data_IF_763358726664
#
_entry.id   IF_763358726664
#
_cell.length_a   1.000
_cell.length_b   1.000
_cell.length_c   1.000
_cell.angle_alpha   90.00
_cell.angle_beta   90.00
_cell.angle_gamma   90.00
#
_symmetry.space_group_name_H-M   'P 1'
#
loop_
_entity.id
_entity.type
_entity.pdbx_description
1 polymer ?
#
# COMPACT_ATOMS: atom_id res chain seq x y z
N UNK A 1 -4.31 62.80 -19.57
CA UNK A 1 -3.78 61.44 -18.60
C UNK A 1 -4.70 60.29 -18.80
N UNK A 2 -3.88 59.63 -19.53
CA UNK A 2 -4.91 57.86 -20.50
C UNK A 2 -5.46 56.96 -19.47
N UNK A 3 -6.49 56.96 -19.11
CA UNK A 3 -7.30 55.42 -18.35
C UNK A 3 -7.22 54.61 -19.77
N UNK A 4 -5.91 53.56 -19.09
CA UNK A 4 -6.28 52.27 -19.40
C UNK A 4 -7.26 51.39 -18.73
N UNK A 5 -8.00 50.77 -19.50
CA UNK A 5 -9.16 49.53 -18.58
C UNK A 5 -8.87 48.71 -19.51
N UNK A 6 -8.18 47.78 -18.45
CA UNK A 6 -7.82 46.76 -18.64
C UNK A 6 -9.59 45.66 -18.38
N UNK A 7 -9.44 45.47 -19.84
CA UNK A 7 -11.02 44.09 -19.32
C UNK A 7 -9.60 42.66 -19.04
N UNK A 8 -10.00 42.28 -17.68
CA UNK A 8 -10.05 40.90 -17.46
C UNK A 8 -10.41 40.21 -18.54
N UNK A 9 -9.76 39.60 -19.60
CA UNK A 9 -10.32 38.91 -20.32
C UNK A 9 -10.18 37.47 -19.49
N UNK A 10 -11.22 37.16 -19.14
CA UNK A 10 -11.57 35.61 -18.55
C UNK A 10 -10.88 34.66 -19.68
N UNK A 11 -9.59 34.02 -19.34
CA UNK A 11 -9.30 32.84 -20.33
C UNK A 11 -9.52 31.78 -19.35
N UNK A 12 -10.85 30.90 -20.14
CA UNK A 12 -10.78 29.66 -19.25
C UNK A 12 -9.70 29.29 -19.57
N UNK A 13 -8.57 29.05 -19.27
CA UNK A 13 -7.49 28.07 -19.03
C UNK A 13 -7.99 26.57 -19.16
N UNK A 14 -8.09 25.85 -20.15
CA UNK A 14 -8.00 24.52 -21.07
C UNK A 14 -7.88 23.90 -19.52
N UNK A 15 -9.12 23.16 -18.82
CA UNK A 15 -8.79 22.50 -17.88
C UNK A 15 -8.40 20.93 -18.09
N UNK A 16 -7.54 20.75 -18.85
CA UNK A 16 -6.92 19.83 -19.50
C UNK A 16 -7.55 18.57 -18.35
N UNK A 17 -8.20 17.71 -19.02
CA UNK A 17 -8.28 16.35 -18.74
C UNK A 17 -7.49 15.51 -18.84
N UNK A 18 -6.82 15.09 -17.90
CA UNK A 18 -5.32 14.07 -17.76
C UNK A 18 -6.65 13.03 -17.35
N UNK A 19 -6.36 12.18 -18.84
CA UNK A 19 -7.01 11.00 -19.02
C UNK A 19 -6.46 10.00 -18.05
N UNK A 20 -6.73 9.28 -17.03
CA UNK A 20 -6.05 8.50 -16.28
C UNK A 20 -5.26 7.28 -17.07
N UNK A 21 -3.95 7.08 -17.40
CA UNK A 21 -3.29 6.01 -18.26
C UNK A 21 -2.77 5.14 -16.97
N UNK A 22 -4.27 4.08 -17.13
CA UNK A 22 -4.07 3.03 -16.51
C UNK A 22 -4.01 1.98 -17.18
N UNK A 23 -2.62 1.37 -16.83
CA UNK A 23 -2.61 0.00 -18.06
C UNK A 23 -3.37 -1.04 -17.54
N UNK A 24 -4.16 -1.80 -18.54
CA UNK A 24 -4.72 -2.91 -18.21
C UNK A 24 -3.60 -4.25 -18.27
N UNK A 25 -3.57 -5.38 -18.06
CA UNK A 25 -2.53 -6.41 -18.65
C UNK A 25 -3.65 -7.11 -19.24
N UNK A 26 -2.56 -7.49 -20.29
CA UNK A 26 -3.56 -8.32 -21.80
C UNK A 26 -3.88 -9.78 -21.20
N UNK A 27 -2.62 -10.42 -20.74
CA UNK A 27 -2.34 -11.62 -20.05
C UNK A 27 -3.12 -11.67 -18.45
N UNK A 28 -3.85 -12.01 -17.79
CA UNK A 28 -4.37 -12.37 -16.37
C UNK A 28 -4.44 -13.54 -15.57
N UNK A 29 -4.31 -14.19 -14.72
CA UNK A 29 -4.94 -15.09 -13.80
C UNK A 29 -5.97 -15.71 -14.58
N UNK A 30 -6.10 -16.88 -14.52
CA UNK A 30 -7.50 -17.43 -15.02
C UNK A 30 -7.74 -17.26 -16.34
N UNK A 31 -7.14 -16.59 -17.32
CA UNK A 31 -7.68 -16.45 -18.52
C UNK A 31 -6.71 -17.98 -19.33
N UNK A 32 -7.20 -18.05 -21.00
CA UNK A 32 -6.84 -18.90 -21.55
C UNK A 32 -4.90 -18.92 -21.99
N UNK A 33 -4.78 -17.43 -22.11
CA UNK A 33 -3.38 -17.08 -22.35
C UNK A 33 -2.39 -17.35 -20.93
N UNK A 34 -3.41 -17.30 -19.97
CA UNK A 34 -2.29 -17.21 -18.77
C UNK A 34 -1.75 -18.77 -18.56
N UNK A 35 -2.90 -19.31 -18.90
CA UNK A 35 -2.73 -21.31 -18.73
C UNK A 35 -1.88 -22.12 -19.55
N UNK A 36 -1.25 -20.87 -20.69
CA UNK A 36 -0.51 -21.37 -22.16
C UNK A 36 0.74 -21.00 -21.50
N UNK A 37 1.33 -20.15 -19.92
CA UNK A 37 2.36 -20.20 -19.69
C UNK A 37 3.50 -20.94 -19.15
N UNK A 38 4.29 -21.08 -19.22
CA UNK A 38 4.79 -23.04 -18.81
C UNK A 38 5.83 -22.55 -17.06
N UNK A 39 6.37 -21.53 -17.37
CA UNK A 39 6.64 -20.98 -16.22
C UNK A 39 6.99 -19.66 -15.57
N UNK A 40 7.36 -19.45 -14.43
CA UNK A 40 6.98 -18.24 -13.68
C UNK A 40 7.78 -17.07 -14.41
N UNK A 41 8.86 -17.55 -14.94
CA UNK A 41 9.43 -16.85 -16.30
C UNK A 41 9.30 -16.28 -16.90
N UNK A 42 8.05 -17.04 -17.70
CA UNK A 42 7.21 -16.59 -18.87
C UNK A 42 6.20 -15.86 -18.40
N UNK A 43 5.70 -15.77 -17.24
CA UNK A 43 4.68 -15.03 -16.43
C UNK A 43 5.04 -13.70 -16.40
N UNK A 44 6.54 -13.46 -16.00
CA UNK A 44 7.12 -12.24 -15.59
C UNK A 44 7.67 -11.48 -16.92
N UNK A 45 7.29 -12.34 -17.88
CA UNK A 45 7.94 -11.33 -19.29
C UNK A 45 6.56 -11.21 -19.75
N UNK A 46 5.51 -11.78 -19.59
CA UNK A 46 3.67 -11.57 -19.84
C UNK A 46 3.27 -10.61 -19.44
N UNK A 47 3.76 -10.15 -17.98
CA UNK A 47 3.07 -8.89 -17.47
C UNK A 47 4.16 -7.60 -17.47
N UNK A 48 5.72 -7.81 -18.06
CA UNK A 48 6.15 -6.13 -18.22
C UNK A 48 5.37 -5.15 -18.58
N UNK A 49 5.28 -4.28 -18.21
CA UNK A 49 4.51 -2.82 -18.17
C UNK A 49 5.29 -2.32 -19.41
N UNK A 50 4.80 -1.97 -20.54
CA UNK A 50 5.70 -1.30 -21.58
C UNK A 50 5.97 -0.09 -21.07
N UNK A 51 6.77 0.99 -22.08
CA UNK A 51 7.77 2.17 -21.18
C UNK A 51 7.23 3.28 -21.36
N UNK A 52 5.85 3.20 -22.40
CA UNK A 52 5.37 4.26 -22.27
C UNK A 52 4.20 4.33 -21.23
N UNK A 53 4.24 3.94 -20.20
CA UNK A 53 2.78 3.58 -19.16
C UNK A 53 3.81 3.94 -17.60
N UNK A 54 5.14 3.49 -18.02
CA UNK A 54 5.74 3.82 -16.59
C UNK A 54 6.33 4.89 -16.32
N UNK A 55 5.97 6.06 -17.87
CA UNK A 55 6.08 7.34 -17.05
C UNK A 55 4.81 8.35 -16.61
N UNK A 56 3.99 7.85 -16.59
CA UNK A 56 2.74 8.09 -16.24
C UNK A 56 2.61 8.57 -14.83
N UNK A 57 1.25 9.69 -14.08
CA UNK A 57 1.05 10.14 -12.85
C UNK A 57 1.41 8.78 -11.59
N UNK A 58 2.22 8.83 -10.76
CA UNK A 58 1.78 8.09 -9.50
C UNK A 58 0.54 7.47 -8.95
N UNK A 59 -0.39 8.14 -9.26
CA UNK A 59 -1.58 7.46 -9.17
C UNK A 59 -2.05 6.57 -10.01
N UNK A 60 -1.88 6.73 -11.51
CA UNK A 60 -2.54 6.03 -12.30
C UNK A 60 -1.03 5.43 -11.81
N UNK A 61 0.20 5.28 -11.81
CA UNK A 61 1.00 4.57 -12.13
C UNK A 61 0.71 2.69 -10.56
N UNK A 62 -0.03 3.61 -9.81
CA UNK A 62 -0.29 2.88 -8.50
C UNK A 62 -0.99 2.10 -8.56
N UNK A 63 -2.40 2.33 -9.75
CA UNK A 63 -3.43 1.37 -10.38
C UNK A 63 -2.91 0.04 -11.17
N UNK A 64 -1.61 0.41 -11.72
CA UNK A 64 -1.70 -0.34 -12.83
C UNK A 64 -0.41 -1.29 -11.81
N UNK A 65 0.09 -0.94 -10.75
CA UNK A 65 0.76 -2.09 -9.58
C UNK A 65 -0.34 -3.00 -8.88
N UNK A 66 -1.22 -2.33 -8.94
CA UNK A 66 -2.73 -3.14 -8.15
C UNK A 66 -3.07 -4.05 -9.09
N UNK A 67 -3.36 -3.76 -9.89
CA UNK A 67 -3.53 -4.55 -10.96
C UNK A 67 -2.75 -5.61 -11.60
N UNK A 68 -1.60 -5.62 -10.96
CA UNK A 68 -0.13 -6.31 -11.34
C UNK A 68 -0.63 -7.88 -11.21
N UNK A 69 -0.69 -8.30 -12.46
CA UNK A 69 -1.02 -10.50 -12.15
C UNK A 69 -0.74 -11.16 -11.24
N UNK A 70 0.68 -10.59 -11.13
CA UNK A 70 1.55 -11.39 -9.79
C UNK A 70 2.13 -10.92 -8.70
N UNK A 71 0.82 -9.84 -8.56
CA UNK A 71 0.85 -9.35 -6.83
C UNK A 71 0.81 -9.99 -5.90
N UNK A 72 0.25 -11.09 -5.96
CA UNK A 72 -0.19 -11.97 -4.66
C UNK A 72 1.33 -12.76 -4.84
N UNK A 73 1.65 -12.96 -5.41
CA UNK A 73 2.86 -13.92 -5.40
C UNK A 73 3.68 -13.51 -4.13
N UNK A 74 3.44 -12.86 -3.47
CA UNK A 74 4.16 -12.21 -2.41
C UNK A 74 3.60 -13.53 -1.61
N UNK A 75 2.43 -14.06 -0.93
CA UNK A 75 1.81 -15.04 -0.23
C UNK A 75 2.38 -16.12 -0.54
N UNK A 76 3.00 -17.08 -1.89
CA UNK A 76 3.72 -18.07 -1.85
C UNK A 76 5.06 -18.29 -0.71
N UNK A 77 5.30 -17.29 -0.70
CA UNK A 77 6.83 -17.08 0.56
C UNK A 77 6.38 -17.10 2.13
N UNK A 78 7.29 -18.17 2.68
CA UNK A 78 6.61 -18.43 4.04
C UNK A 78 6.98 -17.04 5.11
N UNK A 79 7.48 -15.70 4.20
CA UNK A 79 7.77 -14.69 5.01
C UNK A 79 6.57 -13.76 4.22
N UNK A 80 5.51 -13.34 4.16
CA UNK A 80 4.82 -12.19 3.18
C UNK A 80 5.77 -11.41 2.63
N UNK A 81 6.39 -10.14 3.89
CA UNK A 81 6.82 -9.03 3.13
C UNK A 81 8.05 -9.43 2.56
N UNK A 82 8.81 -10.21 2.90
CA UNK A 82 9.75 -10.95 2.03
C UNK A 82 9.75 -11.14 0.48
N UNK A 83 8.27 -11.92 0.70
CA UNK A 83 8.01 -12.51 -0.88
C UNK A 83 7.63 -11.12 -1.38
N UNK A 84 7.06 -9.89 -0.84
CA UNK A 84 6.41 -8.87 -1.43
C UNK A 84 7.82 -7.89 -1.87
N UNK A 85 8.91 -7.98 -1.27
CA UNK A 85 10.16 -7.07 -1.78
C UNK A 85 10.68 -8.10 -2.94
N UNK A 86 10.59 -9.21 -3.07
CA UNK A 86 10.57 -10.02 -4.30
C UNK A 86 9.66 -10.20 -5.36
N UNK A 87 8.49 -9.88 -5.20
CA UNK A 87 7.94 -9.27 -6.55
C UNK A 87 7.89 -8.15 -6.73
N UNK A 88 8.54 -7.20 -5.78
CA UNK A 88 8.77 -5.69 -5.85
C UNK A 88 10.32 -5.54 -7.04
N UNK A 89 10.81 -6.33 -6.73
CA UNK A 89 12.30 -6.51 -7.93
C UNK A 89 12.39 -7.11 -8.83
N UNK A 90 11.07 -7.88 -9.23
CA UNK A 90 10.98 -8.85 -10.41
C UNK A 90 9.79 -7.98 -11.24
N UNK A 91 9.04 -6.89 -10.74
CA UNK A 91 8.18 -5.97 -11.48
C UNK A 91 8.71 -5.04 -12.03
N UNK A 92 8.99 -4.59 -13.56
CA UNK A 92 9.18 -3.50 -13.61
C UNK A 92 8.31 -2.38 -12.95
N UNK A 93 6.93 -1.94 -13.12
CA UNK A 93 6.10 -1.35 -12.59
C UNK A 93 6.34 -0.52 -10.85
N UNK A 94 6.11 -2.34 -10.13
CA UNK A 94 6.38 -1.54 -8.88
C UNK A 94 8.01 -1.44 -8.86
N UNK A 95 9.03 -1.74 -9.18
CA UNK A 95 9.73 -0.88 -8.89
C UNK A 95 9.94 -0.12 -9.20
N UNK A 96 9.49 0.47 -10.32
CA UNK A 96 9.43 2.02 -10.61
C UNK A 96 8.92 2.86 -10.05
N UNK A 97 7.74 2.53 -9.41
CA UNK A 97 6.75 2.85 -8.24
C UNK A 97 7.05 3.09 -7.13
N UNK A 98 7.89 2.17 -6.94
CA UNK A 98 8.47 2.37 -5.07
C UNK A 98 9.87 3.31 -5.14
N UNK A 99 10.51 3.66 -6.68
CA UNK A 99 11.53 4.29 -6.45
C UNK A 99 11.05 5.96 -6.62
N UNK A 100 9.90 6.46 -6.75
CA UNK A 100 9.24 7.38 -7.02
C UNK A 100 9.18 8.09 -5.89
N UNK A 101 9.46 9.83 -5.78
CA UNK A 101 9.75 10.26 -4.43
C UNK A 101 8.06 11.03 -4.18
N UNK A 102 6.98 10.56 -4.85
CA UNK A 102 6.01 11.03 -4.42
C UNK A 102 4.83 9.86 -4.19
N UNK A 103 5.37 8.39 -4.28
CA UNK A 103 4.79 7.72 -3.91
C UNK A 103 3.97 7.43 -2.45
N UNK A 104 4.93 7.60 -1.66
CA UNK A 104 4.06 7.87 -0.34
C UNK A 104 2.89 8.37 -0.30
N UNK A 105 2.56 9.63 -0.99
CA UNK A 105 1.32 10.56 -1.10
C UNK A 105 0.41 10.10 -2.26
N UNK A 106 0.86 8.81 -3.11
CA UNK A 106 -0.31 8.28 -3.63
C UNK A 106 -0.94 7.06 -2.87
N UNK A 107 -0.09 6.50 -2.76
CA UNK A 107 -0.37 5.39 -1.72
C UNK A 107 -1.26 5.55 -0.37
N UNK A 108 -1.41 7.19 0.04
CA UNK A 108 -1.97 7.39 1.33
C UNK A 108 -3.38 7.71 0.69
N UNK A 109 -3.28 8.28 -0.20
CA UNK A 109 -4.67 8.66 -1.17
C UNK A 109 -5.51 7.89 -1.53
N UNK A 110 -4.54 6.83 -2.02
CA UNK A 110 -5.11 5.66 -2.27
C UNK A 110 -6.00 4.64 -1.25
N UNK A 111 -4.94 4.41 0.24
CA UNK A 111 -5.17 3.93 0.96
C UNK A 111 -6.70 4.50 1.66
N UNK A 112 -6.68 5.94 1.96
CA UNK A 112 -7.96 6.44 2.82
C UNK A 112 -8.92 6.60 1.78
N UNK A 113 -8.91 6.55 0.22
CA UNK A 113 -10.06 6.21 -0.26
C UNK A 113 -10.85 5.12 -0.37
N UNK A 114 -9.84 3.99 -0.03
CA UNK A 114 -11.06 2.31 -0.06
C UNK A 114 -11.79 2.54 1.35
N UNK A 115 -13.26 2.90 0.69
CA UNK A 115 -13.92 2.31 1.68
C UNK A 115 -13.88 0.28 2.57
N UNK A 116 -13.07 0.31 3.79
CA UNK A 116 -12.79 -0.93 4.46
C UNK A 116 -14.02 -1.25 5.06
N UNK A 117 -14.87 -0.78 5.60
CA UNK A 117 -16.13 -0.67 6.15
C UNK A 117 -17.19 -1.55 4.96
N UNK A 118 -17.10 -1.25 3.65
CA UNK A 118 -17.73 -1.55 2.55
C UNK A 118 -17.29 -3.22 2.49
N UNK A 119 -16.44 -3.79 3.07
CA UNK A 119 -15.85 -5.37 3.10
C UNK A 119 -16.79 -6.24 3.41
N UNK A 120 -17.75 -6.02 4.21
CA UNK A 120 -19.12 -6.67 4.84
C UNK A 120 -20.30 -6.57 2.96
N UNK A 121 -20.03 -5.60 2.60
CA UNK A 121 -20.96 -5.77 0.97
C UNK A 121 -20.35 -6.12 0.17
N UNK A 122 -19.50 -6.68 0.18
CA UNK A 122 -19.06 -7.39 -1.09
C UNK A 122 -19.47 -8.73 -1.54
N UNK A 123 -19.66 -9.26 -2.65
CA UNK A 123 -20.78 -9.93 -3.20
C UNK A 123 -20.00 -11.72 -2.43
N UNK A 124 -18.94 -11.55 -2.64
CA UNK A 124 -18.34 -13.02 -2.06
C UNK A 124 -17.05 -13.11 -1.06
N UNK A 125 -16.92 -14.17 -0.76
CA UNK A 125 -15.08 -14.47 -0.08
C UNK A 125 -13.99 -14.05 -1.18
N UNK A 126 -14.35 -14.35 -2.46
CA UNK A 126 -12.91 -13.92 -3.66
C UNK A 126 -12.72 -12.44 -3.17
N UNK A 127 -14.25 -11.56 -3.50
CA UNK A 127 -13.83 -10.08 -3.63
C UNK A 127 -13.40 -9.62 -2.21
N UNK A 128 -13.83 -10.30 -1.02
CA UNK A 128 -13.08 -10.02 0.30
C UNK A 128 -11.88 -10.39 0.25
N UNK A 129 -11.16 -11.62 -0.15
CA UNK A 129 -9.80 -11.78 -0.09
C UNK A 129 -9.19 -11.15 -1.17
N UNK A 130 -9.48 -10.71 -1.94
CA UNK A 130 -8.81 -9.63 -2.80
C UNK A 130 -8.62 -8.55 -2.42
N UNK A 131 -9.51 -7.84 -2.21
CA UNK A 131 -9.81 -6.81 -1.11
C UNK A 131 -8.19 -6.93 0.20
N UNK A 132 -8.69 -7.70 0.51
CA UNK A 132 -7.87 -8.09 1.78
C UNK A 132 -6.32 -8.28 1.53
N UNK A 133 -5.86 -8.74 0.52
CA UNK A 133 -4.79 -8.68 0.16
C UNK A 133 -4.12 -7.67 -0.75
N UNK A 134 -5.45 -7.03 -0.96
CA UNK A 134 -4.82 -5.75 -2.37
C UNK A 134 -4.14 -4.91 -0.88
N UNK A 135 -5.43 -4.60 0.14
CA UNK A 135 -4.55 -3.91 1.65
C UNK A 135 -3.04 -4.53 1.91
N UNK A 136 -3.12 -5.46 2.23
CA UNK A 136 -1.99 -6.03 3.00
C UNK A 136 -0.97 -5.84 1.69
N UNK A 137 -0.90 -5.54 0.73
CA UNK A 137 0.19 -5.27 -0.62
C UNK A 137 0.16 -4.03 -0.21
N UNK A 138 -0.66 -2.57 -0.12
CA UNK A 138 -0.59 -1.60 -0.17
C UNK A 138 0.28 -0.88 1.36
N UNK A 139 -0.22 -2.08 2.84
CA UNK A 139 0.37 -1.59 3.78
C UNK A 139 2.03 -1.74 3.66
N UNK A 140 2.62 -3.23 2.93
CA UNK A 140 3.85 -3.31 2.17
C UNK A 140 4.76 -2.40 2.05
N UNK A 141 4.32 -1.53 0.84
CA UNK A 141 4.28 -0.79 -0.25
C UNK A 141 4.72 0.61 0.97
N UNK A 142 3.81 0.95 1.39
CA UNK A 142 3.56 1.73 2.79
C UNK A 142 5.21 1.71 3.82
N UNK A 143 4.89 0.75 4.21
CA UNK A 143 5.80 0.16 5.25
C UNK A 143 7.45 0.77 4.86
N UNK A 144 7.61 0.79 3.51
CA UNK A 144 9.06 0.60 2.84
C UNK A 144 9.35 2.30 3.26
N UNK A 145 10.75 2.23 3.77
CA UNK A 145 11.14 3.73 4.36
C UNK A 145 11.59 4.37 3.52
N UNK A 146 11.76 4.47 2.29
CA UNK A 146 11.19 4.96 1.17
C UNK A 146 10.09 5.90 1.11
N UNK A 147 8.84 5.25 1.22
CA UNK A 147 7.35 5.74 0.89
C UNK A 147 7.18 6.21 2.03
N UNK A 148 7.32 6.13 3.79
CA UNK A 148 7.21 6.73 4.77
C UNK A 148 8.19 7.87 4.67
N UNK A 149 9.17 8.12 4.51
CA UNK A 149 10.15 9.36 4.23
C UNK A 149 9.56 10.20 3.08
N UNK A 150 9.16 10.13 2.50
CA UNK A 150 8.36 10.73 0.77
C UNK A 150 7.28 11.29 1.35
N UNK A 151 6.04 10.79 3.14
CA UNK A 151 5.54 11.95 3.30
C UNK A 151 5.83 12.66 4.54
N UNK A 152 5.17 14.28 4.32
CA UNK A 152 5.80 14.70 5.79
C UNK A 152 5.08 14.73 7.07
N UNK A 153 5.62 15.00 7.71
CA UNK A 153 5.27 14.27 9.17
C UNK A 153 4.39 14.74 9.78
N UNK A 154 3.38 15.87 9.04
CA UNK A 154 1.92 15.90 9.67
C UNK A 154 0.93 14.95 8.67
N UNK A 155 1.38 14.11 7.55
CA UNK A 155 0.78 13.37 6.86
C UNK A 155 1.56 12.16 7.72
N UNK A 156 2.45 11.76 7.91
CA UNK A 156 2.61 10.11 8.77
C UNK A 156 1.83 10.62 9.62
N UNK A 157 1.23 11.13 10.59
CA UNK A 157 0.14 11.24 12.02
C UNK A 157 -1.17 11.43 11.28
N UNK A 158 -1.46 12.03 9.98
CA UNK A 158 -3.02 11.24 9.42
C UNK A 158 -3.28 10.32 8.69
N UNK A 159 -1.83 9.83 8.68
CA UNK A 159 -1.64 8.07 8.05
C UNK A 159 -1.90 7.25 9.59
N UNK A 160 -1.13 7.54 10.75
CA UNK A 160 -1.35 6.91 11.69
C UNK A 160 -2.72 7.14 12.56
N UNK A 161 -3.39 8.24 12.63
CA UNK A 161 -4.76 8.27 12.90
C UNK A 161 -6.19 7.30 11.97
N UNK A 162 -5.64 7.45 11.02
CA UNK A 162 -6.45 6.83 10.33
C UNK A 162 -6.00 5.05 10.68
N UNK A 163 -4.98 4.72 10.58
CA UNK A 163 -4.46 2.92 10.60
C UNK A 163 -5.18 2.53 12.37
N UNK A 164 -4.75 3.59 13.04
CA UNK A 164 -5.80 3.34 14.33
C UNK A 164 -7.46 2.70 14.02
N UNK A 165 -8.01 3.28 13.46
CA UNK A 165 -9.28 3.08 12.91
C UNK A 165 -9.37 1.89 12.05
N UNK A 166 -8.55 1.57 11.10
CA UNK A 166 -8.66 0.46 9.80
C UNK A 166 -8.38 -0.76 11.36
N UNK A 167 -7.26 -0.88 12.21
CA UNK A 167 -6.94 -2.12 12.77
C UNK A 167 -7.60 -2.28 13.53
N UNK A 168 -8.75 -1.23 14.25
CA UNK A 168 -9.65 -1.63 15.20
C UNK A 168 -11.09 -2.40 14.55
N UNK A 169 -11.18 -1.66 12.76
CA UNK A 169 -12.14 -2.26 12.26
C UNK A 169 -11.67 -3.89 11.52
N UNK A 170 -10.52 -3.74 11.78
CA UNK A 170 -10.17 -5.38 10.87
C UNK A 170 -10.43 -6.55 11.75
N UNK A 171 -9.93 -5.84 13.19
CA UNK A 171 -10.46 -7.53 14.64
C UNK A 171 -12.07 -7.17 14.64
N UNK A 172 -12.58 -6.26 14.63
CA UNK A 172 -13.93 -6.45 14.39
C UNK A 172 -14.54 -7.47 13.54
N UNK A 173 -13.76 -7.49 12.24
CA UNK A 173 -13.77 -8.28 10.84
C UNK A 173 -13.14 -9.15 10.87
N UNK A 174 -12.07 -10.02 11.74
CA UNK A 174 -11.04 -10.57 11.86
C UNK A 174 -11.50 -12.33 10.88
N UNK A 175 -12.82 -12.66 10.80
CA UNK A 175 -13.09 -13.42 9.74
C UNK A 175 -13.11 -13.24 8.50
N UNK A 176 -12.85 -12.21 8.14
CA UNK A 176 -12.65 -11.41 7.15
C UNK A 176 -11.46 -11.18 6.63
N UNK A 177 -10.78 -9.98 7.08
CA UNK A 177 -9.55 -9.84 7.23
C UNK A 177 -8.43 -10.66 7.75
N UNK A 178 -8.74 -11.97 8.02
CA UNK A 178 -8.04 -12.73 8.68
C UNK A 178 -6.74 -11.90 9.95
N UNK A 179 -6.08 -12.92 10.31
CA UNK A 179 -4.24 -12.32 11.60
C UNK A 179 -3.63 -11.78 11.01
N UNK A 180 -3.68 -12.39 9.30
CA UNK A 180 -2.40 -11.45 8.59
C UNK A 180 -2.92 -10.30 7.93
N UNK A 181 -4.09 -9.98 8.08
CA UNK A 181 -4.66 -8.05 7.41
C UNK A 181 -4.32 -7.70 8.45
N UNK A 182 -4.70 -7.97 9.96
CA UNK A 182 -4.09 -6.84 10.88
C UNK A 182 -2.98 -6.72 11.20
N UNK A 183 -2.22 -8.51 11.19
CA UNK A 183 -0.61 -7.89 11.11
C UNK A 183 -0.02 -6.71 10.08
N UNK A 184 -0.31 -6.69 9.17
CA UNK A 184 -0.27 -5.63 8.16
C UNK A 184 0.19 -4.35 8.67
N UNK A 185 -1.35 -4.36 9.29
CA UNK A 185 -1.27 -3.22 9.47
C UNK A 185 -0.67 -2.42 10.90
N UNK A 186 -0.42 -3.25 11.64
CA UNK A 186 0.45 -2.90 12.81
C UNK A 186 1.79 -3.19 12.60
N UNK A 187 2.27 -3.88 11.70
CA UNK A 187 3.87 -3.90 11.26
C UNK A 187 3.62 -2.18 10.58
N UNK A 188 2.79 -1.69 9.47
CA UNK A 188 3.23 -0.49 9.05
C UNK A 188 2.95 0.76 10.43
N UNK A 189 2.09 0.71 11.23
CA UNK A 189 2.06 1.29 12.56
C UNK A 189 3.16 1.57 13.02
N UNK A 190 4.05 0.00 13.39
CA UNK A 190 5.15 -0.21 13.89
C UNK A 190 6.67 0.93 13.55
N UNK A 191 6.45 0.51 12.12
CA UNK A 191 7.18 1.38 11.05
C UNK A 191 6.84 3.12 11.07
N UNK A 192 5.49 3.52 11.03
CA UNK A 192 5.63 4.69 11.49
C UNK A 192 6.01 5.34 13.01
N UNK A 193 5.84 4.79 13.84
CA UNK A 193 6.47 5.36 15.50
C UNK A 193 8.12 5.17 15.48
N UNK A 194 8.24 4.01 15.04
CA UNK A 194 9.80 4.41 14.77
C UNK A 194 10.21 5.34 13.92
N UNK A 195 9.98 5.60 13.00
CA UNK A 195 10.30 6.66 12.14
C UNK A 195 10.14 8.07 13.00
N UNK A 196 9.36 7.86 13.78
CA UNK A 196 8.42 9.31 14.27
C UNK A 196 9.55 9.46 15.64
N UNK A 197 10.13 8.64 15.91
CA UNK A 197 11.33 8.72 16.89
C UNK A 197 10.77 8.50 18.27
N UNK A 198 9.06 8.37 18.52
CA UNK A 198 8.22 7.96 19.94
C UNK A 198 8.70 7.32 20.98
N UNK A 199 9.22 8.27 21.98
CA UNK A 199 10.14 7.86 23.20
C UNK A 199 9.14 6.54 24.16
N UNK A 200 8.32 6.89 23.98
CA UNK A 200 7.41 5.70 24.51
C UNK A 200 7.63 4.00 23.82
N UNK A 201 7.51 4.26 22.15
CA UNK A 201 7.61 3.19 21.17
C UNK A 201 8.89 2.77 21.63
N UNK A 202 10.06 3.18 21.76
CA UNK A 202 11.91 2.89 21.59
C UNK A 202 11.61 1.91 22.86
N UNK A 203 10.98 2.63 24.26
CA UNK A 203 11.29 2.22 25.58
C UNK A 203 10.31 0.73 25.58
N UNK A 204 9.24 0.82 24.77
CA UNK A 204 8.38 -0.47 24.49
C UNK A 204 9.19 -1.84 23.85
N UNK A 205 9.90 -0.96 23.05
CA UNK A 205 10.95 -2.10 21.90
C UNK A 205 11.75 -2.33 22.91
N UNK A 206 12.84 -1.88 23.78
CA UNK A 206 13.49 -2.14 24.46
C UNK A 206 12.95 -3.53 25.13
N UNK A 207 11.80 -3.29 26.04
CA UNK A 207 11.25 -3.86 26.62
C UNK A 207 10.83 -5.60 26.16
N UNK A 208 11.10 -5.55 24.42
CA UNK A 208 10.05 -6.49 23.91
C UNK A 208 11.39 -6.87 22.86
N UNK A 209 12.25 -7.00 22.70
CA UNK A 209 13.12 -7.79 21.72
C UNK A 209 12.79 -8.09 20.70
N UNK A 210 11.36 -8.94 20.47
CA UNK A 210 10.48 -9.68 19.60
C UNK A 210 9.76 -9.04 18.66
N UNK A 211 9.97 -7.53 18.85
CA UNK A 211 9.65 -6.12 18.15
C UNK A 211 10.39 -5.53 17.58
N UNK A 212 11.64 -6.02 17.60
CA UNK A 212 12.91 -5.29 16.52
C UNK A 212 13.20 -6.27 15.66
N UNK A 213 13.00 -7.44 16.11
CA UNK A 213 12.65 -8.50 15.02
C UNK A 213 11.57 -8.58 13.77
N UNK A 214 10.22 -8.33 14.68
CA UNK A 214 9.02 -8.15 13.73
C UNK A 214 8.90 -6.85 12.64
N UNK A 215 9.33 -6.10 12.90
CA UNK A 215 9.64 -4.46 12.48
C UNK A 215 10.79 -4.53 11.30
N UNK A 216 12.12 -5.33 11.62
CA UNK A 216 13.14 -5.43 10.59
C UNK A 216 12.67 -6.70 9.58
N UNK A 217 11.76 -7.50 9.67
CA UNK A 217 11.97 -9.10 8.98
C UNK A 217 10.58 -9.40 9.04
N UNK A 218 9.42 -9.06 9.55
CA UNK A 218 8.26 -9.16 9.44
C UNK A 218 7.95 -10.76 9.65
N UNK A 219 8.02 -11.16 10.87
CA UNK A 219 8.13 -12.31 11.82
C UNK A 219 7.36 -12.42 12.88
N UNK A 220 5.64 -12.23 12.49
CA UNK A 220 4.98 -12.04 13.95
C UNK A 220 4.92 -13.41 14.71
N UNK A 221 4.23 -12.88 15.98
CA UNK A 221 3.97 -14.15 16.63
C UNK A 221 2.62 -13.38 17.51
N UNK A 222 2.13 -14.58 18.30
CA UNK A 222 0.70 -14.47 18.43
C UNK A 222 0.76 -13.21 19.87
N UNK A 223 1.64 -13.10 20.75
CA UNK A 223 2.18 -12.31 21.66
C UNK A 223 2.62 -11.41 21.09
N UNK A 224 3.39 -11.08 20.42
CA UNK A 224 3.67 -9.85 19.81
C UNK A 224 2.57 -9.22 19.48
N UNK A 225 2.11 -9.55 18.69
CA UNK A 225 0.97 -8.90 17.90
C UNK A 225 -0.35 -8.07 19.17
N UNK A 226 -0.35 -8.82 19.90
CA UNK A 226 -1.54 -8.73 21.13
C UNK A 226 -1.00 -7.21 21.75
N UNK A 227 0.77 -7.27 22.40
CA UNK A 227 1.47 -6.13 22.80
C UNK A 227 1.43 -4.75 21.82
N UNK A 228 1.60 -5.24 20.56
CA UNK A 228 1.33 -3.98 19.53
C UNK A 228 0.22 -3.44 19.83
N UNK A 229 -0.74 -4.38 19.45
CA UNK A 229 -2.07 -4.09 19.26
C UNK A 229 -2.30 -3.33 20.79
N UNK A 230 -2.20 -3.54 22.11
CA UNK A 230 -2.45 -3.09 23.00
C UNK A 230 -2.18 -1.41 23.53
N UNK A 231 -0.33 -1.23 22.88
CA UNK A 231 0.19 -0.30 22.61
C UNK A 231 -0.49 0.61 21.77
N UNK A 232 -0.53 0.21 20.57
CA UNK A 232 -1.38 1.29 19.43
C UNK A 232 -2.52 1.84 19.88
N UNK A 233 -3.12 1.07 20.68
CA UNK A 233 -4.84 1.73 20.90
C UNK A 233 -4.89 2.83 22.11
N UNK A 234 -3.59 2.37 22.92
CA UNK A 234 -3.31 3.37 23.82
C UNK A 234 -2.79 4.63 23.64
N UNK A 235 -2.66 4.80 22.56
CA UNK A 235 -1.70 6.08 21.70
C UNK A 235 -2.69 7.60 22.09
N UNK A 236 -2.77 8.18 22.61
CA UNK A 236 -3.75 9.03 23.46
C UNK A 236 -3.09 10.08 21.54
N UNK A 237 -4.13 10.57 20.81
CA UNK A 237 -4.15 12.09 20.18
C UNK A 237 -3.37 12.44 20.71
#
# INVERSE_FOLDING_TARGET
>A
MKKILFSILCCPAFMLFVKAQVYTYPIQSGTENWKKLKSHSEMLKATKLPMEYLNVQSADLLQSCLSYPLLFDYTAYNNPYYGFKKVVLQSNVLSEFMKRKDNGMALLNYYKSVDINSINLLKNEIEQGNLTLTLTAVEFMMSDSTALRSLSKDKRTELMDYLKDVIILKEKNVHTFGTNGIISSLFLASRILDLSGNAEWKEFCIRNESIVTFMNNYVPNKELISNIQAFITQLKN
#
